data_IF_746595652139
#
_entry.id   IF_746595652139
#
_cell.length_a   1.000
_cell.length_b   1.000
_cell.length_c   1.000
_cell.angle_alpha   90.00
_cell.angle_beta   90.00
_cell.angle_gamma   90.00
#
_symmetry.space_group_name_H-M   'P 1'
#
loop_
_entity.id
_entity.type
_entity.pdbx_description
1 polymer ?
#
# COMPACT_ATOMS: atom_id res chain seq x y z
N UNK A 1 4.09 46.05 -13.83
CA UNK A 1 2.87 44.94 -13.30
C UNK A 1 2.90 43.78 -14.51
N UNK A 2 3.33 42.38 -13.84
CA UNK A 2 2.03 41.43 -13.90
C UNK A 2 2.34 40.79 -12.71
N UNK A 3 1.60 40.80 -11.84
CA UNK A 3 1.61 39.84 -10.75
C UNK A 3 0.51 39.25 -10.33
N UNK A 4 -0.64 38.67 -11.90
CA UNK A 4 -1.68 38.44 -11.48
C UNK A 4 -1.72 36.85 -12.49
N UNK A 5 -1.12 36.74 -12.64
CA UNK A 5 -0.87 35.80 -13.98
C UNK A 5 -0.65 34.37 -13.79
N UNK A 6 0.16 34.32 -12.66
CA UNK A 6 0.86 33.31 -12.15
C UNK A 6 0.43 32.20 -10.70
N UNK A 7 -0.62 33.35 -10.23
CA UNK A 7 -1.68 32.77 -8.86
C UNK A 7 -2.76 31.70 -9.46
N UNK A 8 -3.21 31.71 -10.89
CA UNK A 8 -4.51 31.21 -11.21
C UNK A 8 -3.81 29.59 -11.59
N UNK A 9 -2.56 29.73 -12.22
CA UNK A 9 -1.98 28.38 -12.44
C UNK A 9 -1.47 27.12 -11.37
N UNK A 10 -1.36 28.28 -10.26
CA UNK A 10 -1.06 27.20 -9.02
C UNK A 10 -2.44 26.60 -8.40
N UNK A 11 -3.39 27.46 -8.45
CA UNK A 11 -4.67 27.04 -8.13
C UNK A 11 -5.02 26.05 -9.14
N UNK A 12 -5.25 25.84 -9.98
CA UNK A 12 -5.58 24.72 -10.68
C UNK A 12 -4.36 23.28 -10.82
N UNK A 13 -3.11 23.45 -10.57
CA UNK A 13 -2.19 21.96 -10.06
C UNK A 13 -2.76 21.31 -8.48
N UNK A 14 -3.26 22.65 -7.94
CA UNK A 14 -3.43 22.31 -6.47
C UNK A 14 -4.74 21.52 -6.29
N UNK A 15 -5.66 21.86 -7.63
CA UNK A 15 -7.43 20.99 -8.02
C UNK A 15 -7.02 19.83 -8.52
N UNK A 16 -5.87 19.47 -8.74
CA UNK A 16 -5.63 18.86 -9.48
C UNK A 16 -5.06 17.40 -8.67
N UNK A 17 -4.77 17.63 -7.88
CA UNK A 17 -4.05 16.63 -6.67
C UNK A 17 -5.01 16.04 -5.76
N UNK A 18 -6.04 16.91 -5.19
CA UNK A 18 -6.98 16.11 -4.95
C UNK A 18 -8.36 15.59 -5.59
N UNK A 19 -7.89 15.85 -7.33
CA UNK A 19 -8.66 14.93 -7.51
C UNK A 19 -8.04 13.39 -8.11
N UNK A 20 -6.93 13.11 -7.72
CA UNK A 20 -6.21 11.68 -8.31
C UNK A 20 -6.48 10.54 -7.02
N UNK A 21 -6.69 10.63 -6.15
CA UNK A 21 -7.26 10.29 -5.10
C UNK A 21 -9.30 10.01 -5.34
N UNK A 22 -9.81 11.07 -5.79
CA UNK A 22 -11.06 11.24 -5.89
C UNK A 22 -12.18 11.20 -6.88
N UNK A 23 -10.95 10.54 -8.45
CA UNK A 23 -11.79 9.85 -9.53
C UNK A 23 -11.64 8.74 -9.95
N UNK A 24 -11.57 7.42 -8.90
CA UNK A 24 -11.97 6.58 -8.53
C UNK A 24 -13.61 6.30 -7.89
N UNK A 25 -14.29 7.46 -7.14
CA UNK A 25 -14.99 7.25 -6.16
C UNK A 25 -15.97 7.83 -6.41
N UNK A 26 -16.21 8.27 -7.68
CA UNK A 26 -17.81 9.03 -7.71
C UNK A 26 -18.44 8.62 -9.05
N UNK A 27 -18.82 7.00 -9.12
CA UNK A 27 -19.89 6.41 -9.70
C UNK A 27 -20.79 5.26 -9.35
N UNK A 28 -21.74 5.62 -9.06
CA UNK A 28 -22.93 4.14 -9.17
C UNK A 28 -23.30 4.01 -7.74
N UNK A 29 -23.67 4.78 -7.26
CA UNK A 29 -25.38 3.84 -6.53
C UNK A 29 -26.53 3.76 -6.80
N UNK A 30 -27.12 2.72 -7.30
CA UNK A 30 -28.37 2.40 -6.88
C UNK A 30 -28.83 0.85 -6.93
N UNK A 31 -29.80 0.54 -6.43
CA UNK A 31 -30.44 -0.86 -5.69
C UNK A 31 -29.49 -1.91 -5.32
N UNK A 32 -31.02 -2.67 -4.09
CA UNK A 32 -30.63 -3.72 -3.46
C UNK A 32 -30.27 -5.17 -3.91
N UNK A 33 -30.17 -5.84 -3.00
CA UNK A 33 -30.42 -7.47 -3.10
C UNK A 33 -29.67 -8.59 -3.30
N UNK A 34 -29.95 -9.17 -1.91
CA UNK A 34 -29.92 -11.05 -1.71
C UNK A 34 -28.96 -11.56 -2.11
N UNK A 35 -28.81 -12.72 -1.31
CA UNK A 35 -28.07 -13.89 -0.99
C UNK A 35 -27.59 -14.40 -2.04
N UNK A 36 -26.07 -14.41 -3.01
CA UNK A 36 -25.49 -15.23 -3.97
C UNK A 36 -24.37 -15.63 -3.60
N UNK A 37 -24.20 -17.20 -3.75
CA UNK A 37 -22.47 -18.11 -3.31
C UNK A 37 -21.26 -16.57 -3.61
N UNK A 38 -20.29 -16.77 -2.95
CA UNK A 38 -19.17 -15.56 -2.96
C UNK A 38 -18.94 -15.41 -3.99
N UNK A 39 -18.85 -14.11 -5.07
CA UNK A 39 -18.63 -14.20 -6.26
C UNK A 39 -17.04 -13.70 -6.34
N UNK A 40 -16.34 -14.02 -6.99
CA UNK A 40 -14.74 -13.83 -7.13
C UNK A 40 -14.55 -11.83 -6.66
N UNK A 41 -13.62 -11.95 -5.18
CA UNK A 41 -13.61 -10.77 -5.23
C UNK A 41 -12.71 -9.83 -6.22
N UNK A 42 -13.34 -8.74 -6.42
CA UNK A 42 -12.77 -7.72 -7.44
C UNK A 42 -12.00 -6.77 -6.92
N UNK A 43 -11.28 -5.95 -7.65
CA UNK A 43 -10.37 -4.60 -7.17
C UNK A 43 -11.24 -3.67 -6.53
N UNK A 44 -12.83 -3.65 -7.56
CA UNK A 44 -13.98 -2.72 -6.57
C UNK A 44 -14.14 -2.93 -5.28
N UNK A 45 -13.99 -4.49 -4.74
CA UNK A 45 -14.34 -4.63 -3.49
C UNK A 45 -13.65 -4.65 -2.11
N UNK A 46 -11.74 -4.55 -2.38
CA UNK A 46 -10.71 -4.36 -1.89
C UNK A 46 -10.68 -2.85 -1.88
N UNK A 47 -10.87 -1.75 -2.73
CA UNK A 47 -11.23 -0.27 -2.86
C UNK A 47 -11.76 0.08 -1.50
N UNK A 48 -13.08 -0.83 -1.10
CA UNK A 48 -14.23 -0.12 0.16
C UNK A 48 -13.86 -0.23 0.97
N UNK A 49 -12.20 -1.05 1.19
CA UNK A 49 -12.15 -1.54 3.19
C UNK A 49 -10.92 -0.25 3.11
N UNK A 50 -10.24 0.19 2.49
CA UNK A 50 -9.24 0.80 3.15
C UNK A 50 -9.36 2.30 3.18
N UNK A 51 -9.25 2.69 4.72
CA UNK A 51 -9.73 4.61 5.15
C UNK A 51 -8.43 4.79 4.49
N UNK A 52 -8.62 6.04 3.50
CA UNK A 52 -7.52 6.93 3.60
C UNK A 52 -7.33 7.97 4.30
N UNK A 53 -6.56 7.48 5.26
CA UNK A 53 -5.52 8.90 6.25
C UNK A 53 -4.15 8.32 6.65
N UNK A 54 -3.72 9.20 5.47
CA UNK A 54 -1.73 9.87 5.60
C UNK A 54 -1.79 10.79 5.74
N UNK A 55 -0.86 10.96 6.73
CA UNK A 55 0.01 12.54 6.47
C UNK A 55 0.73 12.42 5.57
N UNK A 56 0.57 12.07 3.78
CA UNK A 56 1.66 12.01 2.72
C UNK A 56 1.46 13.38 2.32
N UNK A 57 1.08 14.48 2.67
CA UNK A 57 1.47 15.69 2.08
C UNK A 57 2.73 16.51 2.88
N UNK A 58 3.02 15.82 4.30
CA UNK A 58 4.32 16.12 4.66
C UNK A 58 5.69 15.19 4.78
N UNK A 59 4.97 14.38 4.19
CA UNK A 59 6.15 13.06 3.61
C UNK A 59 7.06 13.32 3.02
N UNK A 60 8.60 13.44 3.15
CA UNK A 60 9.69 13.39 1.98
C UNK A 60 9.80 12.21 1.67
N UNK A 61 9.69 11.83 0.52
CA UNK A 61 10.02 10.94 0.04
C UNK A 61 11.55 10.67 -0.26
N UNK A 62 12.27 10.93 -0.54
CA UNK A 62 13.76 10.89 -0.63
C UNK A 62 14.21 10.67 0.30
N UNK A 63 13.70 10.32 1.67
CA UNK A 63 14.40 9.60 2.96
C UNK A 63 14.47 8.63 3.28
N UNK A 64 13.27 7.50 2.19
CA UNK A 64 12.86 6.54 2.56
C UNK A 64 13.55 5.85 1.09
N UNK A 65 14.93 4.92 1.70
CA UNK A 65 15.48 4.09 0.43
C UNK A 65 14.14 2.86 -0.42
N UNK A 66 13.11 2.18 0.39
CA UNK A 66 12.43 1.37 0.13
C UNK A 66 10.97 1.02 1.09
N UNK A 67 10.12 0.54 1.05
CA UNK A 67 9.16 0.04 1.96
C UNK A 67 8.00 -0.72 1.36
N UNK A 68 7.98 -1.77 1.59
CA UNK A 68 6.73 -2.93 1.62
C UNK A 68 5.43 -2.50 2.56
N UNK A 69 4.07 -2.44 2.18
CA UNK A 69 3.25 -2.55 3.09
C UNK A 69 2.09 -3.17 2.55
N UNK A 70 1.46 -4.26 3.73
CA UNK A 70 0.33 -5.02 3.12
C UNK A 70 -1.19 -4.78 3.91
N UNK A 71 -2.17 -4.32 3.32
CA UNK A 71 -3.54 -4.27 3.55
C UNK A 71 -4.12 -5.62 3.50
N UNK A 72 -4.77 -6.34 4.41
CA UNK A 72 -5.15 -7.99 3.81
C UNK A 72 -6.37 -7.90 5.01
N UNK A 73 -7.75 -8.52 3.96
CA UNK A 73 -8.54 -8.71 4.74
C UNK A 73 -8.82 -9.95 4.89
N UNK A 74 -9.41 -10.95 6.05
CA UNK A 74 -9.64 -11.87 5.90
C UNK A 74 -10.94 -12.40 6.20
N UNK A 75 -11.21 -13.53 5.77
CA UNK A 75 -12.77 -14.32 5.74
C UNK A 75 -13.45 -14.23 7.11
N UNK A 76 -12.62 -14.23 8.10
CA UNK A 76 -13.00 -14.65 9.52
C UNK A 76 -13.16 -12.53 9.75
N UNK A 77 -13.03 -12.11 9.03
CA UNK A 77 -13.20 -10.56 9.71
C UNK A 77 -11.93 -9.66 10.45
N UNK A 78 -10.78 -10.54 10.62
CA UNK A 78 -9.89 -10.09 10.84
C UNK A 78 -9.13 -9.06 9.85
N UNK A 79 -8.83 -7.91 10.07
CA UNK A 79 -7.86 -6.94 9.30
C UNK A 79 -6.46 -6.67 9.52
N UNK A 80 -5.55 -6.69 8.83
CA UNK A 80 -3.91 -6.59 9.13
C UNK A 80 -3.54 -5.51 7.95
N UNK A 81 -2.58 -4.88 9.01
CA UNK A 81 -1.88 -4.04 8.24
C UNK A 81 0.08 -4.41 8.66
N UNK A 82 0.59 -4.58 7.65
CA UNK A 82 1.91 -5.30 8.15
C UNK A 82 3.37 -4.55 6.90
N UNK A 83 3.95 -4.31 7.33
CA UNK A 83 5.05 -4.23 6.73
C UNK A 83 6.62 -3.64 7.21
N UNK A 84 7.08 -3.77 6.08
CA UNK A 84 8.95 -3.29 6.36
C UNK A 84 9.33 -1.88 5.52
N UNK A 85 9.97 -1.23 6.04
CA UNK A 85 10.28 -0.04 6.34
C UNK A 85 11.82 -0.20 6.46
N UNK A 86 12.65 0.69 4.86
CA UNK A 86 14.06 0.76 4.92
C UNK A 86 14.37 2.84 4.64
N UNK A 87 14.80 3.34 5.57
CA UNK A 87 14.73 4.45 5.94
C UNK A 87 16.12 4.74 6.34
N UNK A 88 17.60 4.74 5.29
CA UNK A 88 18.33 4.18 6.11
C UNK A 88 19.37 5.71 6.80
N UNK A 89 18.93 6.97 6.84
CA UNK A 89 19.21 7.83 7.56
C UNK A 89 18.83 7.50 9.05
N UNK A 90 18.41 7.06 9.43
CA UNK A 90 16.97 6.90 10.55
C UNK A 90 16.90 5.46 10.89
N UNK A 91 16.67 4.17 10.31
CA UNK A 91 16.62 2.97 10.28
C UNK A 91 16.58 1.80 8.84
N UNK A 92 17.68 1.27 9.33
CA UNK A 92 17.17 0.29 7.63
C UNK A 92 16.68 -0.80 7.97
N UNK A 93 16.11 -1.36 8.92
CA UNK A 93 14.69 -2.35 8.74
C UNK A 93 13.79 -2.63 10.28
N UNK A 94 12.76 -1.78 9.79
CA UNK A 94 11.66 -1.63 10.43
C UNK A 94 10.76 -2.84 10.01
N UNK A 95 10.02 -3.26 11.26
CA UNK A 95 8.55 -4.10 10.96
C UNK A 95 7.47 -2.88 11.40
N UNK A 96 6.68 -2.68 10.56
CA UNK A 96 5.27 -1.66 11.56
C UNK A 96 3.99 -2.51 11.11
N UNK A 97 2.93 -2.27 12.07
CA UNK A 97 1.97 -2.65 11.63
C UNK A 97 0.85 -3.23 12.92
N UNK A 98 -0.19 -3.52 12.84
CA UNK A 98 -1.04 -4.07 13.80
C UNK A 98 -2.18 -4.82 13.17
N UNK A 99 -2.64 -5.62 13.63
CA UNK A 99 -3.94 -7.13 13.13
C UNK A 99 -4.78 -6.26 14.53
N UNK A 100 -6.41 -5.83 13.34
CA UNK A 100 -7.52 -6.12 14.17
C UNK A 100 -8.23 -7.08 13.58
N UNK A 101 -8.21 -7.91 15.37
CA UNK A 101 -8.88 -9.07 15.60
C UNK A 101 -10.29 -8.94 15.63
N UNK A 102 -10.94 -9.87 15.13
CA UNK A 102 -12.34 -9.56 14.73
C UNK A 102 -12.99 -10.83 16.12
N UNK A 103 -12.74 -11.46 16.48
CA UNK A 103 -13.45 -12.30 17.27
C UNK A 103 -13.72 -11.23 18.72
N UNK A 104 -12.43 -10.98 19.12
CA UNK A 104 -12.74 -10.33 20.70
C UNK A 104 -12.43 -8.27 20.76
N UNK A 105 -12.41 -8.15 18.87
CA UNK A 105 -12.56 -6.44 18.89
C UNK A 105 -10.90 -5.67 18.86
N UNK A 106 -9.75 -6.53 19.19
CA UNK A 106 -8.65 -6.17 19.58
C UNK A 106 -7.93 -5.32 18.73
N UNK A 107 -7.30 -4.54 18.89
CA UNK A 107 -6.24 -4.02 17.62
C UNK A 107 -4.45 -4.51 18.79
N UNK A 108 -4.00 -5.56 17.92
CA UNK A 108 -2.66 -5.79 18.08
C UNK A 108 -1.20 -5.63 17.58
N UNK A 109 -0.62 -4.73 17.87
CA UNK A 109 0.81 -4.21 17.22
C UNK A 109 1.68 -5.37 16.57
N UNK A 110 1.79 -5.05 15.76
CA UNK A 110 2.89 -5.97 15.28
C UNK A 110 4.45 -5.94 16.16
N UNK A 111 4.94 -7.55 16.45
CA UNK A 111 5.72 -7.20 17.34
C UNK A 111 7.18 -7.34 16.36
N UNK A 112 6.98 -8.34 15.38
CA UNK A 112 8.22 -8.56 14.69
C UNK A 112 7.71 -9.18 13.58
N UNK A 113 8.65 -8.90 12.50
CA UNK A 113 8.55 -10.03 10.96
C UNK A 113 9.39 -10.29 10.48
N UNK A 114 9.53 -11.44 9.90
CA UNK A 114 10.51 -11.82 8.86
C UNK A 114 10.74 -11.61 7.64
N UNK A 115 9.63 -10.57 7.15
CA UNK A 115 9.74 -9.94 5.75
C UNK A 115 11.14 -9.16 5.53
N UNK A 116 12.18 -9.11 4.80
CA UNK A 116 13.44 -8.83 4.57
C UNK A 116 13.12 -8.07 2.92
N UNK A 117 13.29 -6.76 3.07
CA UNK A 117 13.41 -5.99 2.00
C UNK A 117 14.15 -6.74 0.68
N UNK A 118 15.68 -6.86 1.52
CA UNK A 118 16.55 -7.71 0.75
C UNK A 118 16.47 -8.97 -0.03
N UNK A 119 15.66 -9.80 0.13
CA UNK A 119 15.23 -10.74 -0.11
C UNK A 119 13.79 -10.85 -1.30
N UNK A 120 13.05 -9.86 -0.93
CA UNK A 120 12.25 -9.65 -1.22
C UNK A 120 11.99 -7.75 -2.31
N UNK A 121 12.27 -8.03 -3.75
CA UNK A 121 11.73 -6.76 -4.24
C UNK A 121 13.19 -6.24 -4.21
N UNK A 122 14.85 -6.51 -4.34
CA UNK A 122 16.12 -5.82 -4.44
C UNK A 122 15.59 -5.72 -5.73
N UNK A 123 16.39 -4.61 -6.36
CA UNK A 123 16.80 -3.92 -7.60
C UNK A 123 15.43 -3.72 -8.57
N UNK A 124 14.18 -3.60 -7.35
CA UNK A 124 12.92 -3.60 -8.33
C UNK A 124 12.41 -4.66 -8.59
N UNK A 125 12.70 -6.34 -8.14
CA UNK A 125 12.36 -7.36 -9.13
C UNK A 125 11.81 -7.87 -7.97
N UNK A 126 9.85 -7.34 -8.25
CA UNK A 126 9.09 -8.06 -7.27
C UNK A 126 8.66 -9.50 -6.67
N UNK A 127 8.58 -9.98 -6.20
CA UNK A 127 7.78 -11.66 -7.07
C UNK A 127 6.46 -11.52 -7.06
N UNK A 128 5.91 -12.13 -7.28
CA UNK A 128 4.37 -12.66 -7.50
C UNK A 128 4.05 -13.42 -6.49
N UNK A 129 4.31 -14.76 -6.36
CA UNK A 129 4.26 -15.82 -5.34
C UNK A 129 5.20 -15.46 -3.75
N UNK A 130 5.05 -15.47 -3.10
CA UNK A 130 5.84 -15.21 -1.58
C UNK A 130 5.32 -15.32 -0.15
N UNK A 131 5.70 -15.65 0.32
CA UNK A 131 5.22 -15.91 2.06
C UNK A 131 6.23 -15.18 3.34
N UNK A 132 5.80 -14.83 3.97
CA UNK A 132 6.48 -14.31 5.34
C UNK A 132 5.46 -14.78 7.05
N UNK A 133 6.35 -14.42 7.78
CA UNK A 133 5.88 -14.40 9.02
C UNK A 133 5.68 -13.61 10.03
N UNK A 134 5.04 -13.03 10.58
CA UNK A 134 4.93 -11.64 11.74
C UNK A 134 4.48 -12.43 13.18
N UNK A 135 4.44 -11.39 13.95
CA UNK A 135 4.30 -11.89 15.00
C UNK A 135 3.38 -10.61 16.02
N UNK A 136 2.25 -11.20 16.45
CA UNK A 136 1.23 -9.99 16.74
C UNK A 136 0.19 -10.78 18.32
N UNK A 137 0.11 -9.61 19.36
CA UNK A 137 -0.63 -10.59 20.49
C UNK A 137 0.18 -12.13 21.23
N UNK A 138 1.32 -12.32 20.95
CA UNK A 138 2.12 -13.37 21.16
C UNK A 138 2.03 -14.28 20.19
N UNK A 139 1.69 -14.62 19.36
CA UNK A 139 1.18 -15.40 18.73
C UNK A 139 1.88 -15.15 17.24
N UNK A 140 2.19 -16.22 16.19
CA UNK A 140 3.18 -16.13 14.93
C UNK A 140 2.01 -16.46 14.24
N UNK A 141 1.82 -15.58 12.69
CA UNK A 141 1.25 -15.82 11.67
C UNK A 141 1.43 -15.80 10.60
N UNK A 142 1.90 -17.07 9.57
CA UNK A 142 2.16 -16.88 8.41
C UNK A 142 1.42 -16.98 6.82
N UNK A 143 1.94 -16.07 6.46
CA UNK A 143 1.33 -15.18 4.99
C UNK A 143 1.64 -15.71 4.16
N UNK A 144 0.91 -16.31 2.96
CA UNK A 144 1.08 -16.52 1.52
C UNK A 144 0.00 -15.11 0.91
N UNK A 145 1.17 -14.46 0.16
CA UNK A 145 0.41 -13.51 -0.66
C UNK A 145 1.03 -14.04 -2.63
N UNK A 146 -0.35 -13.57 -2.75
CA UNK A 146 -0.12 -14.26 -4.51
C UNK A 146 -0.90 -12.90 -5.41
N UNK A 147 0.23 -12.27 -5.85
CA UNK A 147 -0.17 -11.49 -6.59
C UNK A 147 -0.88 -11.64 -7.95
N UNK A 148 -2.28 -10.78 -7.90
CA UNK A 148 -3.21 -11.01 -9.34
C UNK A 148 -3.18 -9.77 -10.54
N UNK A 149 -2.37 -8.45 -9.85
CA UNK A 149 -2.78 -7.47 -10.51
C UNK A 149 -1.89 -6.20 -9.97
N UNK A 150 -1.63 -5.31 -10.67
CA UNK A 150 0.04 -4.28 -10.69
C UNK A 150 -0.93 -2.76 -11.08
N UNK A 151 -0.79 -1.61 -10.28
CA UNK A 151 -1.05 -0.33 -11.27
C UNK A 151 0.44 0.06 -10.43
N UNK A 152 1.25 1.01 -11.69
CA UNK A 152 2.65 1.77 -11.11
C UNK A 152 2.32 3.07 -11.47
N UNK A 153 2.79 4.08 -10.19
CA UNK A 153 3.11 5.43 -10.81
C UNK A 153 3.61 5.92 -9.80
N UNK A 154 4.05 7.34 -9.42
CA UNK A 154 5.01 8.35 -8.78
C UNK A 154 4.33 9.02 -7.94
N UNK A 155 5.09 9.04 -7.22
CA UNK A 155 5.06 10.32 -6.10
C UNK A 155 6.12 11.42 -5.51
N UNK A 156 5.30 12.48 -5.63
CA UNK A 156 6.40 13.81 -5.25
C UNK A 156 6.49 14.59 -6.02
N UNK A 157 7.28 15.79 -6.13
CA UNK A 157 7.05 17.10 -6.62
C UNK A 157 8.02 16.54 -8.16
N UNK A 158 9.21 15.49 -7.76
CA UNK A 158 10.54 15.30 -8.62
C UNK A 158 10.38 13.68 -9.25
N UNK A 159 8.93 13.16 -8.50
CA UNK A 159 8.71 12.24 -8.65
C UNK A 159 9.36 11.06 -7.92
N UNK A 160 9.70 11.62 -6.65
CA UNK A 160 11.08 10.77 -6.11
C UNK A 160 10.53 9.58 -5.50
N UNK A 161 9.31 9.04 -5.35
CA UNK A 161 9.41 8.11 -4.93
C UNK A 161 8.26 7.41 -6.36
N UNK A 162 8.62 6.01 -6.47
CA UNK A 162 8.04 5.21 -7.60
C UNK A 162 6.59 3.68 -6.83
N UNK A 163 5.61 3.87 -6.70
CA UNK A 163 4.92 2.83 -6.30
C UNK A 163 4.43 1.95 -7.14
N UNK A 164 4.21 0.57 -6.32
CA UNK A 164 3.59 -0.15 -7.25
C UNK A 164 2.44 -0.91 -6.23
N UNK A 165 1.45 -0.29 -6.66
CA UNK A 165 -0.02 -0.70 -6.08
C UNK A 165 -0.53 -2.55 -6.38
N UNK A 166 -0.43 -3.67 -5.98
CA UNK A 166 -0.04 -4.74 -6.27
C UNK A 166 -1.50 -5.74 -5.84
N UNK A 167 -2.34 -5.94 -6.34
CA UNK A 167 -3.54 -6.39 -5.86
C UNK A 167 -3.20 -7.96 -5.38
N UNK A 168 -3.59 -8.51 -4.52
CA UNK A 168 -3.20 -9.59 -4.08
C UNK A 168 -4.60 -10.75 -3.21
N UNK A 169 -4.52 -12.14 -3.78
CA UNK A 169 -4.67 -13.00 -2.94
C UNK A 169 -4.02 -12.95 -1.46
N UNK A 170 -4.74 -13.36 -0.55
CA UNK A 170 -3.76 -14.04 0.65
C UNK A 170 -4.64 -15.31 1.37
N UNK A 171 -3.41 -16.09 2.18
CA UNK A 171 -3.40 -17.35 3.09
C UNK A 171 -2.79 -16.87 4.20
N UNK A 172 -3.49 -16.86 5.40
CA UNK A 172 -2.58 -16.59 6.86
C UNK A 172 -3.07 -17.58 7.71
N UNK A 173 -2.67 -18.52 7.93
CA UNK A 173 -2.72 -19.68 8.84
C UNK A 173 -3.58 -20.32 8.33
N UNK A 174 -4.25 -20.73 7.29
CA UNK A 174 -4.71 -21.23 6.05
C UNK A 174 -6.40 -20.47 6.20
N UNK A 175 -6.75 -19.34 6.70
CA UNK A 175 -7.32 -18.15 6.02
C UNK A 175 -7.55 -17.67 5.05
N UNK A 176 -8.27 -17.74 4.09
CA UNK A 176 -8.07 -16.99 2.67
C UNK A 176 -8.78 -15.30 3.16
N UNK A 177 -8.28 -15.00 2.48
CA UNK A 177 -8.26 -13.21 2.55
C UNK A 177 -7.53 -12.71 1.07
N UNK A 178 -8.01 -11.31 0.84
CA UNK A 178 -7.66 -10.55 -0.15
C UNK A 178 -7.26 -8.97 0.26
N UNK A 179 -6.44 -8.28 -0.48
CA UNK A 179 -5.59 -7.20 -0.27
C UNK A 179 -4.88 -6.44 -1.34
N UNK A 180 -4.13 -5.49 -0.45
CA UNK A 180 -3.12 -4.81 -1.32
C UNK A 180 -1.57 -4.96 -0.88
N UNK A 181 -0.64 -5.16 -1.65
CA UNK A 181 0.49 -4.47 -1.48
C UNK A 181 1.22 -3.85 -2.03
N UNK A 182 1.40 -2.71 -1.46
CA UNK A 182 1.71 -1.38 -1.76
C UNK A 182 3.45 -1.13 -1.64
N UNK A 183 4.03 -1.41 -2.77
CA UNK A 183 5.49 -1.37 -3.03
C UNK A 183 6.28 0.24 -3.39
N UNK A 184 7.40 0.19 -2.16
CA UNK A 184 7.79 1.67 -2.67
C UNK A 184 9.27 1.68 -2.70
N UNK A 185 9.77 2.42 -3.56
CA UNK A 185 11.34 2.77 -4.33
C UNK A 185 11.36 3.77 -4.83
N UNK A 186 12.79 4.67 -3.90
CA UNK A 186 12.88 5.26 -4.23
C UNK A 186 13.37 5.78 -5.62
N UNK A 187 13.46 6.57 -6.34
CA UNK A 187 13.77 6.88 -7.52
C UNK A 187 14.77 8.19 -8.20
N UNK A 188 15.59 8.81 -7.08
CA UNK A 188 16.31 9.48 -7.64
C UNK A 188 17.44 9.18 -8.36
N UNK A 189 17.69 7.92 -8.80
CA UNK A 189 18.95 7.65 -9.46
C UNK A 189 18.58 7.15 -10.77
N UNK A 190 17.23 7.66 -10.93
CA UNK A 190 17.14 7.45 -12.57
C UNK A 190 17.46 8.56 -13.61
N UNK A 191 18.26 10.07 -13.18
CA UNK A 191 18.41 10.42 -13.98
C UNK A 191 20.09 10.42 -13.45
N UNK A 192 20.87 9.97 -14.46
CA UNK A 192 21.86 9.86 -15.15
C UNK A 192 22.42 9.08 -16.36
N UNK A 193 21.42 9.09 -17.52
CA UNK A 193 21.52 8.38 -18.76
C UNK A 193 21.08 8.88 -20.00
N UNK A 194 20.39 10.65 -20.01
CA UNK A 194 20.45 11.23 -20.96
C UNK A 194 21.18 11.41 -22.02
N UNK A 195 21.62 9.93 -22.70
CA UNK A 195 23.09 10.74 -23.74
C UNK A 195 23.09 11.66 -24.67
N UNK A 196 23.31 12.91 -24.47
CA UNK A 196 23.81 13.63 -25.50
C UNK A 196 24.71 15.06 -24.81
#
# INVERSE_FOLDING_TARGET
>A
MPKEASRSALGRAVKQKAGYLRLTINRIYNHDEALSPPRPVTKRDILKTIPPRSMAEHRDWRNFHRYVYHFIYLENGDRIAVGSVSQPAIMSHLSIGYLCRNSDKKVLPIKSSNFLLYQHGENQIMPKDYGFTFTAGGQSYDVQALIKDEDTFYIGKEREAKIHERWATFNINGIKGWGCAEWHYNNLGQKLFTGL
#
